data_IF_321560800398
#
_entry.id   IF_321560800398
#
_cell.length_a   1.000
_cell.length_b   1.000
_cell.length_c   1.000
_cell.angle_alpha   90.00
_cell.angle_beta   90.00
_cell.angle_gamma   90.00
#
_symmetry.space_group_name_H-M   'P 1'
#
loop_
_entity.id
_entity.type
_entity.pdbx_description
1 polymer ?
#
# COMPACT_ATOMS: atom_id res chain seq x y z
N UNK A 1 -13.38 -3.37 15.56
CA UNK A 1 -13.39 -2.86 14.20
C UNK A 1 -13.50 -1.65 13.88
N UNK A 2 -13.06 -0.74 14.03
CA UNK A 2 -13.81 0.62 14.45
C UNK A 2 -12.41 1.73 13.92
N UNK A 3 -11.66 1.66 14.47
CA UNK A 3 -10.23 2.61 14.16
C UNK A 3 -9.48 2.95 12.84
N UNK A 4 -10.12 2.28 11.92
CA UNK A 4 -9.34 3.23 10.66
C UNK A 4 -10.02 3.83 9.45
N UNK A 5 -11.38 3.36 9.72
CA UNK A 5 -12.46 4.61 9.14
C UNK A 5 -11.87 5.79 10.09
N UNK A 6 -11.14 6.39 10.67
CA UNK A 6 -11.06 7.41 11.62
C UNK A 6 -10.42 8.77 10.68
N UNK A 7 -9.41 8.25 10.01
CA UNK A 7 -8.69 10.08 9.64
C UNK A 7 -8.68 10.29 7.96
N UNK A 8 -8.12 9.88 7.38
CA UNK A 8 -8.56 10.41 5.95
C UNK A 8 -10.46 10.08 5.62
N UNK A 9 -11.28 9.46 6.62
CA UNK A 9 -12.70 9.16 6.72
C UNK A 9 -12.90 10.67 7.58
N UNK A 10 -12.31 10.87 8.65
CA UNK A 10 -12.80 12.35 9.81
C UNK A 10 -12.37 13.34 9.00
N UNK A 11 -11.15 13.67 8.52
CA UNK A 11 -11.07 15.56 8.36
C UNK A 11 -11.60 15.95 6.88
N UNK A 12 -11.26 14.49 6.18
CA UNK A 12 -11.65 15.17 5.15
C UNK A 12 -12.96 15.26 4.35
N UNK A 13 -14.00 14.03 4.72
CA UNK A 13 -15.06 13.60 4.69
C UNK A 13 -15.60 14.59 5.63
N UNK A 14 -15.55 14.72 6.78
CA UNK A 14 -16.07 15.55 7.84
C UNK A 14 -16.45 17.01 7.20
N UNK A 15 -15.43 18.03 7.15
CA UNK A 15 -15.19 18.90 5.86
C UNK A 15 -15.93 19.09 4.78
N UNK A 16 -16.26 18.10 4.06
CA UNK A 16 -17.18 17.83 3.39
C UNK A 16 -18.81 17.41 3.43
N UNK A 17 -18.82 16.79 4.95
CA UNK A 17 -19.90 16.45 5.42
C UNK A 17 -20.42 18.22 6.18
N UNK A 18 -19.68 18.77 6.65
CA UNK A 18 -19.77 20.35 7.36
C UNK A 18 -20.32 21.24 6.39
N UNK A 19 -19.84 21.00 5.13
CA UNK A 19 -20.17 22.03 3.66
C UNK A 19 -21.52 21.65 3.30
N UNK A 20 -21.83 20.41 2.93
CA UNK A 20 -22.69 19.59 2.47
C UNK A 20 -24.09 20.13 3.56
N UNK A 21 -24.22 20.00 4.44
CA UNK A 21 -24.70 19.70 5.29
C UNK A 21 -25.81 21.56 5.72
N UNK A 22 -23.88 22.77 5.43
CA UNK A 22 -24.62 24.21 4.92
C UNK A 22 -25.41 24.42 3.65
N UNK A 23 -25.24 23.84 2.66
CA UNK A 23 -25.68 23.73 1.74
C UNK A 23 -26.67 23.59 1.70
N UNK A 24 -27.29 22.18 2.21
CA UNK A 24 -28.92 21.83 2.60
C UNK A 24 -29.46 23.46 3.21
N UNK A 25 -28.75 23.76 4.14
CA UNK A 25 -29.60 24.77 4.30
C UNK A 25 -30.13 26.14 4.45
N UNK A 26 -29.03 26.51 2.93
CA UNK A 26 -29.40 27.39 1.98
C UNK A 26 -30.17 27.25 1.38
N UNK A 27 -30.13 25.96 0.44
CA UNK A 27 -30.92 25.64 -0.31
C UNK A 27 -32.19 25.08 -0.19
N UNK A 28 -32.76 24.83 1.27
CA UNK A 28 -33.80 24.95 1.70
C UNK A 28 -34.54 26.20 1.87
N UNK A 29 -34.06 27.37 2.50
CA UNK A 29 -34.50 28.61 2.53
C UNK A 29 -34.51 29.45 1.22
N UNK A 30 -33.92 28.59 0.15
CA UNK A 30 -34.14 29.00 -0.96
C UNK A 30 -35.28 28.80 -1.51
N UNK A 31 -35.65 27.16 -1.63
CA UNK A 31 -36.84 26.76 -1.95
C UNK A 31 -38.16 27.04 -1.32
N UNK A 32 -38.25 27.89 0.08
CA UNK A 32 -39.30 28.19 0.39
C UNK A 32 -39.64 29.61 -0.56
N UNK A 33 -38.91 30.33 -1.21
CA UNK A 33 -39.33 31.75 -2.53
C UNK A 33 -39.96 31.43 -3.21
N UNK A 34 -40.26 31.63 -4.07
CA UNK A 34 -41.25 32.05 -5.31
C UNK A 34 -39.84 32.05 -6.28
N UNK A 35 -38.91 31.38 -6.57
CA UNK A 35 -38.28 32.17 -7.25
C UNK A 35 -38.44 31.69 -8.96
N UNK A 36 -38.42 32.50 -9.46
CA UNK A 36 -38.26 32.91 -11.10
C UNK A 36 -37.65 31.89 -12.03
N UNK A 37 -37.53 30.89 -12.39
CA UNK A 37 -36.79 30.01 -13.06
C UNK A 37 -35.53 30.75 -13.97
N UNK A 38 -34.58 31.20 -13.49
CA UNK A 38 -33.38 31.89 -14.73
C UNK A 38 -32.69 30.80 -14.90
N UNK A 39 -32.11 30.82 -16.08
CA UNK A 39 -31.46 30.13 -16.67
C UNK A 39 -30.02 30.09 -15.27
N UNK A 40 -29.16 31.26 -15.36
CA UNK A 40 -28.49 31.17 -14.47
C UNK A 40 -28.41 30.09 -13.25
N UNK A 41 -29.62 29.94 -12.41
CA UNK A 41 -30.04 29.48 -11.21
C UNK A 41 -30.04 27.70 -12.16
N UNK A 42 -31.23 27.37 -13.40
CA UNK A 42 -30.74 25.98 -13.72
C UNK A 42 -29.41 25.32 -13.94
N UNK A 43 -28.53 26.15 -14.79
CA UNK A 43 -27.25 25.80 -14.48
C UNK A 43 -26.32 26.12 -13.37
N UNK A 44 -26.60 26.69 -12.17
CA UNK A 44 -26.56 26.43 -10.90
C UNK A 44 -26.28 24.90 -10.35
N UNK A 45 -27.91 24.67 -10.66
CA UNK A 45 -28.64 23.37 -10.36
C UNK A 45 -28.14 22.33 -10.82
N UNK A 46 -27.45 22.05 -11.89
CA UNK A 46 -27.24 20.96 -12.84
C UNK A 46 -25.74 20.67 -12.26
N UNK A 47 -24.72 21.92 -12.57
CA UNK A 47 -23.89 21.73 -11.85
C UNK A 47 -23.69 21.14 -10.15
N UNK A 48 -24.43 21.56 -9.58
CA UNK A 48 -24.62 21.12 -8.35
C UNK A 48 -24.91 19.68 -8.07
N UNK A 49 -25.82 19.58 -8.62
CA UNK A 49 -26.28 17.77 -8.94
C UNK A 49 -24.98 16.98 -9.22
N UNK A 50 -24.09 17.52 -10.44
CA UNK A 50 -23.26 16.49 -11.18
C UNK A 50 -22.28 16.64 -10.08
N UNK A 51 -21.69 17.66 -10.04
CA UNK A 51 -20.33 17.67 -8.60
C UNK A 51 -20.94 16.96 -7.72
N UNK A 52 -22.32 17.40 -6.92
CA UNK A 52 -22.73 16.44 -5.26
C UNK A 52 -22.66 14.64 -6.45
N UNK A 53 -22.90 14.09 -6.94
CA UNK A 53 -23.24 12.79 -7.67
C UNK A 53 -21.85 12.07 -7.76
N UNK A 54 -20.51 12.82 -8.24
CA UNK A 54 -18.97 12.91 -8.40
C UNK A 54 -18.61 12.17 -7.25
N UNK A 55 -18.91 12.97 -6.23
CA UNK A 55 -18.80 13.59 -4.61
C UNK A 55 -18.74 12.16 -3.73
N UNK A 56 -20.45 11.86 -3.83
CA UNK A 56 -21.23 10.79 -3.51
C UNK A 56 -20.38 9.41 -4.10
N UNK A 57 -20.43 9.44 -5.68
CA UNK A 57 -19.51 7.71 -6.06
C UNK A 57 -18.15 8.13 -5.43
N UNK A 58 -17.31 8.82 -5.43
CA UNK A 58 -16.18 8.96 -4.75
C UNK A 58 -15.98 8.22 -3.35
N UNK A 59 -17.15 8.74 -2.58
CA UNK A 59 -17.18 8.17 -0.76
C UNK A 59 -17.62 6.78 -1.15
N UNK A 60 -18.44 6.44 -1.92
CA UNK A 60 -18.77 5.47 -1.83
C UNK A 60 -17.65 4.38 -2.65
N UNK A 61 -17.05 4.75 -3.29
CA UNK A 61 -15.49 3.70 -3.95
C UNK A 61 -14.80 3.69 -2.87
N UNK A 62 -14.35 4.68 -2.12
CA UNK A 62 -13.44 4.81 -0.96
C UNK A 62 -14.39 3.80 0.11
N UNK A 63 -15.30 3.50 0.45
CA UNK A 63 -15.48 3.16 1.99
C UNK A 63 -15.66 1.74 1.33
N UNK A 64 -15.31 1.01 0.10
CA UNK A 64 -15.25 -0.18 -0.20
C UNK A 64 -13.89 -0.80 -0.07
N UNK A 65 -12.98 -0.17 -0.16
CA UNK A 65 -11.31 -0.19 -0.59
C UNK A 65 -10.58 -0.52 0.82
N UNK A 66 -9.47 -1.25 1.00
CA UNK A 66 -8.68 -1.50 1.55
C UNK A 66 -7.95 -0.08 2.27
N UNK A 67 -7.41 -0.23 3.49
CA UNK A 67 -6.71 0.69 4.29
C UNK A 67 -5.24 1.23 3.33
N UNK A 68 -5.00 0.54 2.92
CA UNK A 68 -3.68 0.28 2.30
C UNK A 68 -4.16 1.17 0.86
N UNK A 69 -4.87 0.95 0.12
CA UNK A 69 -5.68 1.39 -1.32
C UNK A 69 -5.66 3.29 -0.98
N UNK A 70 -6.73 3.81 -0.02
CA UNK A 70 -6.60 4.53 0.74
C UNK A 70 -5.66 5.54 0.71
N UNK A 71 -4.64 5.29 1.17
CA UNK A 71 -3.43 5.23 1.89
C UNK A 71 -2.76 5.90 0.37
N UNK A 72 -2.47 4.85 -0.33
CA UNK A 72 -1.58 5.14 -1.52
C UNK A 72 -2.74 6.19 -2.76
N UNK A 73 -3.95 5.94 -2.88
CA UNK A 73 -4.56 7.01 -3.37
C UNK A 73 -4.74 8.17 -2.82
N UNK A 74 -4.60 8.52 -1.78
CA UNK A 74 -4.88 9.36 -0.42
C UNK A 74 -4.65 11.18 -1.24
N UNK A 75 -3.67 11.35 -1.94
CA UNK A 75 -3.54 12.19 -2.96
C UNK A 75 -4.37 12.94 -3.98
N UNK A 76 -4.94 11.42 -5.28
CA UNK A 76 -5.71 11.69 -5.73
C UNK A 76 -7.19 12.12 -5.37
N UNK A 77 -7.75 11.03 -4.21
CA UNK A 77 -8.88 11.33 -3.26
C UNK A 77 -9.27 12.99 -2.99
N UNK A 78 -7.86 12.99 -2.66
CA UNK A 78 -7.88 14.54 -1.72
C UNK A 78 -7.89 15.79 -2.38
N UNK A 79 -7.50 15.73 -3.53
CA UNK A 79 -7.10 16.54 -5.18
C UNK A 79 -8.86 16.60 -5.26
N UNK A 80 -9.64 15.91 -5.94
CA UNK A 80 -10.83 15.23 -6.71
C UNK A 80 -12.00 16.09 -5.41
N UNK A 81 -11.86 15.60 -4.45
CA UNK A 81 -12.45 16.06 -3.56
C UNK A 81 -12.54 18.13 -3.55
N UNK A 82 -11.16 18.13 -3.26
CA UNK A 82 -11.20 19.65 -2.78
C UNK A 82 -11.83 20.85 -4.22
N UNK A 83 -11.21 19.71 -5.60
CA UNK A 83 -11.62 20.17 -6.70
C UNK A 83 -13.46 19.88 -7.02
N UNK A 84 -14.12 18.99 -6.42
CA UNK A 84 -15.58 18.97 -6.55
C UNK A 84 -16.09 20.10 -5.50
N UNK A 85 -15.52 20.66 -4.13
CA UNK A 85 -15.93 21.20 -3.64
C UNK A 85 -15.49 23.14 -3.72
N UNK A 86 -14.39 23.00 -4.62
CA UNK A 86 -14.41 24.60 -5.73
C UNK A 86 -15.38 24.51 -6.31
N UNK A 87 -15.72 23.51 -7.27
CA UNK A 87 -16.84 23.88 -8.33
C UNK A 87 -18.23 23.38 -7.45
N UNK A 88 -18.20 23.25 -6.67
CA UNK A 88 -19.79 23.62 -6.14
C UNK A 88 -19.94 24.71 -5.11
N UNK A 89 -19.24 25.20 -4.39
CA UNK A 89 -19.05 26.89 -4.16
C UNK A 89 -18.79 27.61 -5.74
N UNK A 90 -18.21 27.22 -6.68
CA UNK A 90 -18.44 28.51 -7.68
C UNK A 90 -20.00 28.44 -8.41
N UNK A 91 -21.00 27.10 -8.62
CA UNK A 91 -22.10 26.80 -8.53
C UNK A 91 -23.13 27.72 -8.12
N UNK A 92 -22.57 27.85 -6.55
CA UNK A 92 -23.30 28.30 -5.60
C UNK A 92 -23.33 29.99 -5.73
N UNK A 93 -22.02 30.53 -6.38
CA UNK A 93 -22.12 32.06 -6.52
C UNK A 93 -22.79 32.12 -8.43
N UNK A 94 -23.04 31.57 -8.90
CA UNK A 94 -23.84 31.83 -9.67
C UNK A 94 -24.96 31.69 -9.61
N UNK A 95 -25.70 31.68 -8.23
CA UNK A 95 -27.25 31.96 -8.05
C UNK A 95 -27.80 33.48 -7.75
N UNK A 96 -28.55 34.14 -8.66
CA UNK A 96 -28.60 35.49 -8.71
C UNK A 96 -29.07 35.91 -7.57
N UNK A 97 -28.39 35.87 -5.88
CA UNK A 97 -29.16 36.46 -5.15
C UNK A 97 -29.27 37.79 -4.91
N UNK A 98 -28.82 38.99 -6.16
CA UNK A 98 -29.43 39.91 -5.96
C UNK A 98 -30.79 40.34 -6.29
N UNK A 99 -31.07 39.30 -7.73
CA UNK A 99 -32.85 39.28 -7.77
C UNK A 99 -33.34 38.27 -7.07
N UNK A 100 -33.15 37.88 -6.06
CA UNK A 100 -33.80 37.45 -4.93
C UNK A 100 -33.94 37.80 -3.43
N UNK A 101 -35.85 37.92 -3.17
CA UNK A 101 -35.89 38.47 -2.16
C UNK A 101 -35.52 37.38 -1.27
N UNK A 102 -34.46 37.34 -0.47
CA UNK A 102 -33.75 36.52 0.22
C UNK A 102 -33.49 37.92 2.14
N UNK A 103 -33.69 37.35 2.73
CA UNK A 103 -33.41 38.05 3.91
C UNK A 103 -31.15 38.02 3.72
N UNK A 104 -31.26 39.44 4.66
CA UNK A 104 -29.68 39.25 4.51
C UNK A 104 -28.58 38.33 4.93
N UNK A 105 -29.57 37.55 6.26
CA UNK A 105 -28.70 36.97 7.02
C UNK A 105 -28.79 35.27 6.02
N UNK A 106 -29.64 35.25 5.04
CA UNK A 106 -29.27 33.96 3.77
C UNK A 106 -28.33 33.90 3.24
N UNK A 107 -28.36 35.61 2.58
CA UNK A 107 -26.83 35.86 1.81
C UNK A 107 -25.65 35.91 2.26
N UNK A 108 -25.55 36.46 3.67
CA UNK A 108 -23.93 36.44 4.23
C UNK A 108 -23.88 34.76 4.58
N UNK A 109 -24.43 34.21 4.91
CA UNK A 109 -24.55 33.07 5.39
C UNK A 109 -23.86 31.88 4.04
N UNK A 110 -24.57 32.25 2.90
CA UNK A 110 -24.14 31.47 1.43
C UNK A 110 -22.63 32.06 0.82
N UNK A 111 -22.32 33.61 1.28
CA UNK A 111 -21.25 33.81 1.06
C UNK A 111 -20.03 33.43 1.93
N UNK A 112 -20.38 33.39 2.82
CA UNK A 112 -18.98 32.87 4.10
C UNK A 112 -19.17 31.26 3.73
N UNK A 113 -19.97 30.92 3.41
CA UNK A 113 -19.70 29.22 3.06
C UNK A 113 -18.76 28.78 1.58
N UNK A 114 -19.39 29.93 0.40
CA UNK A 114 -18.49 29.96 -0.82
C UNK A 114 -17.22 30.27 -0.54
N UNK A 115 -17.06 31.40 0.61
CA UNK A 115 -15.58 31.64 0.60
C UNK A 115 -14.77 30.76 1.81
N UNK A 116 -15.53 29.96 3.10
CA UNK A 116 -14.67 29.08 3.08
C UNK A 116 -14.49 27.91 2.24
N UNK A 117 -15.31 27.31 1.37
CA UNK A 117 -15.10 26.60 0.23
C UNK A 117 -13.99 26.64 -0.44
N UNK A 118 -13.98 28.06 -1.29
CA UNK A 118 -13.04 28.04 -2.48
C UNK A 118 -11.42 27.80 -0.95
N UNK A 119 -11.64 28.60 -0.01
CA UNK A 119 -10.28 28.55 0.38
C UNK A 119 -9.63 26.86 1.00
N UNK A 120 -11.03 26.59 1.34
CA UNK A 120 -10.70 24.88 1.71
C UNK A 120 -9.23 24.25 1.50
N UNK A 121 -8.24 24.00 2.23
CA UNK A 121 -7.37 23.09 1.46
C UNK A 121 -7.19 21.76 2.58
N UNK A 122 -7.42 20.72 1.33
CA UNK A 122 -7.60 19.46 2.29
C UNK A 122 -6.21 18.72 1.67
N UNK A 123 -5.60 18.39 3.10
CA UNK A 123 -4.32 18.05 3.31
C UNK A 123 -4.10 16.27 3.70
N UNK A 124 -3.31 15.66 2.81
CA UNK A 124 -2.36 14.51 3.48
C UNK A 124 -1.68 14.74 5.25
N UNK A 125 -1.62 13.92 6.15
CA UNK A 125 -0.80 13.91 7.02
C UNK A 125 0.48 13.77 6.78
N UNK A 126 1.42 14.26 7.71
CA UNK A 126 2.83 14.44 7.06
C UNK A 126 3.75 12.83 7.71
N UNK A 127 2.86 12.19 8.09
CA UNK A 127 3.37 10.88 8.39
C UNK A 127 3.14 9.84 7.40
N UNK A 128 1.64 10.56 6.49
CA UNK A 128 1.30 9.51 5.38
C UNK A 128 2.20 9.69 4.03
N UNK A 129 2.24 11.55 4.18
CA UNK A 129 3.33 11.51 3.04
C UNK A 129 4.77 11.21 3.07
N UNK A 130 5.48 10.87 4.03
CA UNK A 130 6.61 10.29 4.33
C UNK A 130 6.74 8.89 3.71
N UNK A 131 5.24 8.39 4.13
CA UNK A 131 5.42 7.28 3.55
C UNK A 131 4.89 6.37 2.03
N UNK A 132 4.87 7.95 1.35
CA UNK A 132 4.37 7.62 0.34
C UNK A 132 5.47 8.26 -0.95
N UNK A 133 6.45 9.15 -0.55
CA UNK A 133 8.35 9.46 -0.53
C UNK A 133 8.68 7.80 -1.02
N UNK A 134 8.38 7.46 0.73
CA UNK A 134 9.39 5.63 0.49
C UNK A 134 8.85 4.98 -0.29
N UNK A 135 7.16 5.09 -0.62
CA UNK A 135 7.23 3.97 -2.12
C UNK A 135 7.42 4.63 -2.92
N UNK A 136 7.60 5.18 -3.21
CA UNK A 136 8.02 6.51 -5.03
C UNK A 136 9.38 5.72 -4.80
N UNK A 137 10.42 6.01 -4.04
CA UNK A 137 11.33 6.04 -3.84
C UNK A 137 11.95 4.67 -4.17
N UNK A 138 11.18 3.55 -3.28
CA UNK A 138 11.49 2.00 -3.22
C UNK A 138 11.13 1.37 -4.98
N UNK A 139 10.03 2.34 -5.88
CA UNK A 139 9.95 1.67 -6.83
C UNK A 139 10.81 2.42 -8.01
N UNK A 140 11.62 3.36 -7.65
CA UNK A 140 12.48 4.29 -8.50
C UNK A 140 13.12 4.01 -8.61
N UNK A 141 14.25 3.52 -7.32
CA UNK A 141 15.56 2.71 -7.50
C UNK A 141 14.73 1.28 -8.03
N UNK A 142 14.00 0.70 -7.90
CA UNK A 142 13.41 -0.71 -8.15
C UNK A 142 14.28 -1.85 -6.39
N UNK A 143 13.84 -1.30 -6.05
CA UNK A 143 14.81 -1.81 -4.85
C UNK A 143 14.14 -3.20 -4.03
N UNK A 144 14.99 -4.11 -4.40
CA UNK A 144 14.57 -5.49 -4.45
C UNK A 144 15.17 -5.91 -2.77
N UNK A 145 15.53 -5.12 -1.84
CA UNK A 145 15.98 -5.47 -0.46
C UNK A 145 14.35 -5.63 0.03
N UNK A 146 14.43 -7.24 0.89
CA UNK A 146 13.23 -7.91 1.97
C UNK A 146 13.76 -6.82 3.44
N UNK A 147 14.56 -6.35 3.49
CA UNK A 147 14.21 -5.71 5.10
C UNK A 147 13.78 -4.25 4.55
N UNK A 148 14.35 -3.47 3.36
CA UNK A 148 13.26 -2.46 3.02
C UNK A 148 11.85 -2.35 2.90
N UNK A 149 11.79 -3.50 2.31
CA UNK A 149 10.21 -3.92 2.15
C UNK A 149 9.26 -4.70 3.91
N UNK A 150 10.22 -5.05 4.28
CA UNK A 150 9.55 -5.33 5.73
C UNK A 150 9.48 -3.67 7.02
N UNK A 151 10.47 -3.01 6.23
CA UNK A 151 10.11 -1.88 7.20
C UNK A 151 9.35 -0.69 6.58
N UNK A 152 8.73 -0.81 5.33
CA UNK A 152 7.76 0.15 4.63
C UNK A 152 6.64 -0.31 5.00
N UNK A 153 6.45 -1.97 4.92
CA UNK A 153 5.29 -2.61 5.41
C UNK A 153 4.45 -2.32 6.85
N UNK A 154 6.10 -1.91 7.72
CA UNK A 154 5.20 -1.97 9.10
C UNK A 154 5.40 -0.24 9.62
N UNK A 155 5.76 0.20 8.68
CA UNK A 155 5.50 2.06 8.83
C UNK A 155 3.91 1.85 8.30
N UNK A 156 3.43 1.22 7.25
CA UNK A 156 2.08 1.37 6.49
C UNK A 156 1.06 0.50 7.62
N UNK A 157 1.30 -0.06 8.34
CA UNK A 157 1.04 -0.55 9.79
C UNK A 157 0.49 0.11 10.34
N UNK A 158 1.65 1.07 10.99
CA UNK A 158 1.36 1.79 12.38
C UNK A 158 0.80 2.89 11.32
N UNK A 159 1.02 3.47 10.64
CA UNK A 159 0.37 4.58 10.08
C UNK A 159 -1.27 4.19 9.74
N UNK A 160 -1.64 3.26 9.40
CA UNK A 160 -2.68 2.61 9.50
C UNK A 160 -3.34 2.27 10.87
N UNK A 161 -3.16 2.00 11.86
CA UNK A 161 -2.99 1.05 12.86
C UNK A 161 -3.58 -0.20 12.92
N UNK A 162 -3.14 -0.97 11.63
CA UNK A 162 -3.00 -2.24 11.83
C UNK A 162 -2.33 -3.13 12.35
N UNK A 163 -2.79 -4.21 13.11
CA UNK A 163 -2.04 -5.18 13.93
C UNK A 163 -0.80 -5.05 13.13
N UNK A 164 0.37 -5.66 14.06
CA UNK A 164 1.52 -6.15 13.51
C UNK A 164 1.31 -7.27 13.01
N UNK A 165 1.04 -8.39 13.54
CA UNK A 165 0.91 -9.49 13.19
C UNK A 165 0.47 -9.71 11.97
N UNK A 166 1.58 -11.25 11.29
CA UNK A 166 1.58 -11.25 10.45
C UNK A 166 0.51 -11.70 9.44
N UNK A 167 -0.55 -12.43 10.08
CA UNK A 167 -1.89 -12.77 9.75
C UNK A 167 -2.80 -11.61 9.09
N UNK A 168 -2.66 -10.22 10.10
CA UNK A 168 -3.37 -9.06 9.72
C UNK A 168 -2.55 -8.32 8.73
N UNK A 169 -1.47 -8.16 8.67
CA UNK A 169 -0.75 -7.70 7.35
C UNK A 169 -0.72 -8.50 5.95
N UNK A 170 -0.64 -9.50 6.10
CA UNK A 170 -0.84 -10.48 4.93
C UNK A 170 -2.69 -10.19 4.40
N UNK A 171 -3.52 -10.07 4.95
CA UNK A 171 -4.71 -9.64 4.77
C UNK A 171 -4.89 -8.64 4.25
N UNK A 172 -4.09 -7.45 4.76
CA UNK A 172 -4.39 -5.93 4.40
C UNK A 172 -3.94 -6.14 2.87
N UNK A 173 -2.69 -6.48 2.72
CA UNK A 173 -2.23 -6.89 1.45
C UNK A 173 -2.81 -7.56 0.35
N UNK A 174 -3.08 -8.64 0.90
CA UNK A 174 -4.26 -9.53 -0.05
C UNK A 174 -5.22 -8.64 -0.79
N UNK A 175 -5.89 -7.95 0.52
CA UNK A 175 -7.18 -6.72 0.04
C UNK A 175 -6.76 -5.78 -0.57
N UNK A 176 -5.40 -5.04 -0.40
CA UNK A 176 -5.08 -4.19 -1.73
C UNK A 176 -4.56 -4.60 -2.52
N UNK A 177 -4.03 -6.02 -3.06
CA UNK A 177 -3.73 -6.60 -4.23
C UNK A 177 -5.01 -7.30 -5.01
N UNK A 178 -5.61 -7.66 -4.89
CA UNK A 178 -7.19 -8.20 -4.96
C UNK A 178 -7.67 -7.04 -5.70
N UNK A 179 -7.96 -6.04 -5.03
CA UNK A 179 -8.11 -5.01 -5.85
C UNK A 179 -7.77 -4.51 -6.95
N UNK A 180 -6.81 -4.63 -7.32
CA UNK A 180 -6.52 -4.38 -8.78
C UNK A 180 -6.72 -5.18 -10.33
N UNK A 181 -7.70 -6.15 -10.27
CA UNK A 181 -8.39 -6.43 -11.03
C UNK A 181 -9.50 -6.23 -11.51
N UNK A 182 -9.70 -5.20 -10.13
CA UNK A 182 -11.72 -3.95 -10.48
C UNK A 182 -10.81 -3.01 -11.01
N UNK A 183 -9.38 -2.38 -10.43
CA UNK A 183 -8.95 -1.50 -11.43
C UNK A 183 -8.66 -1.75 -12.89
N UNK A 184 -8.26 -2.93 -12.99
CA UNK A 184 -7.75 -3.27 -14.69
C UNK A 184 -9.18 -3.25 -15.50
N UNK A 185 -10.00 -3.64 -14.72
CA UNK A 185 -11.64 -3.58 -15.74
C UNK A 185 -12.00 -2.26 -16.22
N UNK A 186 -11.26 -0.79 -15.25
CA UNK A 186 -12.33 0.34 -15.32
C UNK A 186 -11.45 1.23 -16.17
N UNK A 187 -10.14 0.64 -17.11
CA UNK A 187 -9.05 1.19 -18.18
C UNK A 187 -8.13 2.59 -17.58
N UNK A 188 -8.45 2.90 -16.37
CA UNK A 188 -7.66 3.43 -15.81
C UNK A 188 -6.14 2.55 -15.67
N UNK A 189 -5.29 2.51 -16.61
CA UNK A 189 -4.10 1.72 -16.77
C UNK A 189 -2.87 2.53 -15.98
N UNK A 190 -2.75 3.76 -15.76
CA UNK A 190 -1.99 4.33 -15.10
C UNK A 190 -2.05 3.66 -13.31
N UNK A 191 -3.47 3.82 -13.46
CA UNK A 191 -3.63 3.37 -11.69
C UNK A 191 -3.16 2.08 -11.68
N UNK A 192 -3.21 1.13 -12.43
CA UNK A 192 -3.19 -0.20 -12.26
C UNK A 192 -1.79 -0.63 -12.21
N UNK A 193 -0.95 0.26 -13.51
CA UNK A 193 0.69 0.31 -13.69
C UNK A 193 1.26 0.61 -12.00
N UNK A 194 0.96 1.37 -11.55
CA UNK A 194 1.30 2.41 -10.53
C UNK A 194 1.05 1.32 -8.84
N UNK A 195 -0.59 0.70 -8.67
CA UNK A 195 -0.77 -0.16 -8.42
C UNK A 195 0.07 -1.70 -8.07
N UNK A 196 0.54 -2.20 -9.59
CA UNK A 196 1.38 -3.61 -9.85
C UNK A 196 2.73 -3.45 -9.01
N UNK A 197 3.29 -2.21 -9.39
CA UNK A 197 4.43 -1.55 -8.54
C UNK A 197 5.11 -1.64 -7.29
N UNK A 198 3.46 -1.04 -6.73
CA UNK A 198 3.44 -1.03 -5.41
C UNK A 198 3.40 -2.60 -4.56
N UNK A 199 2.06 -3.68 -5.30
CA UNK A 199 2.58 -4.88 -4.82
C UNK A 199 3.41 -5.51 -4.99
N UNK A 200 4.34 -5.33 -5.75
CA UNK A 200 5.60 -5.99 -6.25
C UNK A 200 6.97 -5.68 -5.33
N UNK A 201 6.96 -4.32 -4.90
CA UNK A 201 7.87 -3.81 -3.89
C UNK A 201 7.27 -4.64 -2.25
N UNK A 202 6.15 -4.19 -2.18
CA UNK A 202 5.43 -4.63 -0.51
C UNK A 202 4.96 -6.64 -0.51
N UNK A 203 5.43 -6.80 -1.57
CA UNK A 203 4.82 -8.15 -1.64
C UNK A 203 6.70 -9.08 -1.45
N UNK A 204 7.40 -8.23 -1.51
CA UNK A 204 9.09 -8.45 -0.96
C UNK A 204 9.00 -9.07 0.91
N UNK A 205 8.17 -8.24 1.35
CA UNK A 205 8.18 -8.49 2.96
C UNK A 205 7.86 -9.87 3.01
N UNK A 206 8.21 -10.10 4.38
CA UNK A 206 8.11 -11.70 4.87
C UNK A 206 6.72 -11.70 5.19
N UNK A 207 6.08 -10.88 5.86
CA UNK A 207 4.59 -10.74 6.13
C UNK A 207 3.52 -10.44 5.28
N UNK A 208 3.99 -10.18 3.87
CA UNK A 208 3.32 -10.20 2.76
C UNK A 208 3.24 -11.93 2.27
N UNK A 209 3.74 -12.77 2.62
CA UNK A 209 3.84 -14.30 1.92
C UNK A 209 3.57 -15.29 3.04
N UNK A 210 2.59 -16.40 2.55
CA UNK A 210 2.66 -17.51 3.76
C UNK A 210 3.74 -18.44 3.37
N UNK A 211 4.14 -19.33 4.18
CA UNK A 211 4.66 -19.98 4.04
C UNK A 211 4.90 -21.18 2.82
N UNK A 212 3.42 -21.42 2.37
CA UNK A 212 3.04 -21.91 0.68
C UNK A 212 3.39 -21.06 -0.06
N UNK A 213 3.52 -19.97 -0.43
CA UNK A 213 3.50 -18.99 -0.92
C UNK A 213 4.79 -18.93 -1.26
N UNK A 214 5.83 -19.07 -0.33
CA UNK A 214 7.43 -18.91 -0.32
C UNK A 214 8.15 -20.25 -0.85
N UNK A 215 7.17 -21.47 -0.48
CA UNK A 215 7.54 -22.21 -0.42
C UNK A 215 7.30 -22.61 -2.66
N UNK A 216 6.25 -22.52 -3.05
CA UNK A 216 5.69 -22.36 -4.45
C UNK A 216 6.86 -21.12 -5.23
N UNK A 217 7.42 -19.88 -4.73
CA UNK A 217 7.78 -19.57 -5.06
C UNK A 217 9.20 -19.89 -5.59
N UNK A 218 9.75 -20.54 -4.30
CA UNK A 218 11.08 -21.13 -4.79
C UNK A 218 11.09 -22.21 -5.46
N UNK A 219 10.24 -22.80 -5.48
CA UNK A 219 10.12 -23.94 -6.66
C UNK A 219 9.87 -23.99 -7.85
N UNK A 220 9.07 -22.45 -8.06
CA UNK A 220 8.85 -21.75 -9.68
C UNK A 220 10.45 -21.41 -10.10
N UNK A 221 10.97 -20.48 -9.20
CA UNK A 221 12.12 -19.89 -9.60
C UNK A 221 13.40 -20.92 -9.67
N UNK A 222 13.49 -22.17 -8.96
CA UNK A 222 14.13 -23.02 -9.39
C UNK A 222 13.48 -23.91 -10.65
N UNK A 223 12.34 -23.97 -10.79
CA UNK A 223 12.10 -24.79 -11.65
C UNK A 223 12.32 -23.62 -13.11
N UNK A 224 12.29 -22.37 -13.31
CA UNK A 224 12.63 -21.28 -14.54
C UNK A 224 14.64 -21.70 -14.81
N UNK A 225 15.05 -21.54 -13.38
CA UNK A 225 16.38 -21.99 -13.82
C UNK A 225 17.28 -23.41 -14.59
N UNK A 226 16.44 -24.42 -14.09
CA UNK A 226 16.82 -25.55 -14.46
C UNK A 226 16.32 -26.29 -15.99
N UNK A 227 16.96 -25.46 -16.53
CA UNK A 227 18.02 -25.56 -17.88
C UNK A 227 18.90 -26.58 -17.72
N UNK A 228 19.19 -26.87 -16.74
CA UNK A 228 20.71 -28.06 -16.27
C UNK A 228 20.67 -28.01 -14.93
N UNK A 229 20.93 -29.49 -14.36
CA UNK A 229 21.66 -29.73 -12.66
C UNK A 229 22.22 -28.76 -12.35
N UNK A 230 21.90 -27.66 -11.41
CA UNK A 230 22.78 -27.10 -10.85
C UNK A 230 23.89 -28.24 -10.18
N UNK A 231 25.14 -27.92 -10.34
CA UNK A 231 26.19 -28.45 -9.47
C UNK A 231 26.32 -27.66 -7.74
N UNK A 232 26.67 -28.61 -7.32
CA UNK A 232 26.57 -28.62 -5.99
C UNK A 232 27.56 -27.22 -5.17
N UNK A 233 27.46 -26.62 -5.09
CA UNK A 233 28.31 -25.49 -4.40
C UNK A 233 29.79 -26.72 -4.22
N UNK A 234 31.00 -26.07 -4.45
CA UNK A 234 32.55 -26.92 -3.91
C UNK A 234 32.48 -27.05 -2.56
N UNK A 235 32.01 -25.84 -1.48
CA UNK A 235 31.77 -26.80 -0.11
C UNK A 235 30.64 -27.80 0.74
N UNK A 236 30.43 -28.54 -0.46
CA UNK A 236 29.11 -29.12 -0.51
C UNK A 236 30.23 -30.87 -0.76
N UNK A 237 31.12 -30.91 -1.42
CA UNK A 237 31.86 -31.94 -1.72
C UNK A 237 33.62 -32.27 -0.61
N UNK A 238 32.98 -33.42 -0.51
CA UNK A 238 34.31 -33.88 0.58
C UNK A 238 35.20 -34.16 -0.09
N UNK A 239 36.38 -33.32 0.96
CA UNK A 239 37.94 -33.63 -0.02
C UNK A 239 38.76 -35.02 -0.33
N UNK A 240 37.89 -35.70 0.61
CA UNK A 240 38.48 -36.62 0.40
C UNK A 240 37.90 -37.89 -0.51
N UNK A 241 36.67 -37.91 -0.76
CA UNK A 241 36.02 -38.96 -1.79
C UNK A 241 36.13 -38.18 -3.17
N UNK A 242 36.00 -36.52 -3.28
CA UNK A 242 35.63 -36.25 -4.32
C UNK A 242 33.95 -36.11 -4.65
N UNK A 243 33.16 -36.50 -3.79
CA UNK A 243 31.64 -36.99 -3.49
C UNK A 243 31.00 -35.93 -3.03
N UNK A 244 29.83 -35.00 -3.30
CA UNK A 244 29.09 -34.01 -2.20
C UNK A 244 28.77 -35.11 -1.00
N UNK A 245 29.07 -34.56 0.09
CA UNK A 245 28.51 -35.00 1.23
C UNK A 245 27.53 -35.34 1.60
N UNK A 246 27.21 -36.82 2.05
CA UNK A 246 25.90 -37.20 2.46
C UNK A 246 25.52 -37.32 4.30
N UNK A 247 26.52 -37.60 4.93
CA UNK A 247 26.81 -37.40 6.37
C UNK A 247 27.52 -36.55 6.84
N UNK A 248 27.64 -34.95 6.79
CA UNK A 248 28.55 -34.33 7.00
C UNK A 248 29.53 -34.22 8.33
N UNK A 249 30.72 -34.20 8.59
CA UNK A 249 31.46 -34.27 9.79
C UNK A 249 31.87 -33.08 10.42
N UNK A 250 32.08 -31.99 11.20
CA UNK A 250 32.76 -31.07 11.52
C UNK A 250 33.97 -32.00 11.85
N UNK A 251 35.36 -31.59 11.80
CA UNK A 251 36.63 -32.14 12.46
C UNK A 251 36.50 -30.77 13.44
N UNK A 252 37.44 -31.18 14.37
CA UNK A 252 38.09 -30.16 15.25
C UNK A 252 39.26 -29.17 15.19
N UNK A 253 39.49 -29.45 13.50
CA UNK A 253 40.22 -28.15 12.28
C UNK A 253 39.57 -27.53 12.22
N UNK A 254 37.88 -27.35 12.24
CA UNK A 254 36.87 -26.85 11.37
C UNK A 254 36.73 -26.98 10.58
N UNK A 255 36.92 -28.50 9.94
CA UNK A 255 37.13 -28.55 8.13
C UNK A 255 35.67 -29.72 8.87
N UNK A 256 35.13 -29.57 7.03
CA UNK A 256 33.67 -30.40 7.01
C UNK A 256 33.89 -31.93 6.00
N UNK A 257 33.96 -33.47 6.81
CA UNK A 257 34.26 -34.02 5.47
C UNK A 257 32.90 -34.86 6.19
N UNK A 258 32.68 -35.84 4.60
CA UNK A 258 32.39 -37.22 5.00
C UNK A 258 32.31 -38.29 6.11
N UNK A 259 31.38 -38.65 7.30
CA UNK A 259 32.01 -39.65 8.34
C UNK A 259 32.72 -40.27 7.74
N UNK A 260 32.09 -41.30 6.79
CA UNK A 260 32.89 -42.53 6.81
C UNK A 260 33.92 -42.65 5.91
N UNK A 261 34.24 -41.46 5.43
CA UNK A 261 35.65 -40.84 4.59
C UNK A 261 36.62 -40.72 5.85
N UNK A 262 36.39 -39.61 6.52
CA UNK A 262 37.26 -39.27 7.45
C UNK A 262 37.50 -40.34 8.89
N UNK A 263 36.54 -40.96 8.97
CA UNK A 263 36.68 -41.84 9.81
C UNK A 263 37.60 -43.18 9.53
N UNK A 264 37.40 -43.75 8.04
CA UNK A 264 38.22 -44.81 8.00
C UNK A 264 39.80 -43.98 7.12
N UNK A 265 39.94 -42.64 6.87
CA UNK A 265 41.49 -41.61 7.29
C UNK A 265 42.14 -41.81 8.43
N UNK A 266 41.05 -41.83 9.88
CA UNK A 266 41.84 -41.58 10.95
C UNK A 266 42.23 -43.43 11.38
N UNK A 267 41.40 -44.17 10.93
CA UNK A 267 41.74 -45.39 11.13
C UNK A 267 43.32 -46.20 10.29
N UNK A 268 43.50 -45.62 9.20
CA UNK A 268 44.55 -46.24 8.50
C UNK A 268 45.80 -44.93 8.82
N UNK A 269 45.82 -44.73 10.26
CA UNK A 269 46.90 -44.22 10.95
C UNK A 269 47.62 -42.90 10.74
N UNK A 270 46.62 -41.98 10.12
CA UNK A 270 46.66 -40.39 10.07
C UNK A 270 46.02 -39.56 10.63
N UNK A 271 46.37 -39.07 11.70
CA UNK A 271 46.20 -38.33 13.21
C UNK A 271 46.22 -36.83 12.50
N UNK A 272 46.29 -36.68 11.21
CA UNK A 272 46.43 -35.62 11.03
C UNK A 272 45.51 -35.31 9.55
N UNK A 273 44.94 -33.77 9.45
CA UNK A 273 43.54 -33.40 8.87
C UNK A 273 44.14 -33.98 7.15
N UNK A 274 43.48 -33.91 6.47
CA UNK A 274 43.49 -34.54 5.27
C UNK A 274 44.03 -32.94 4.01
N UNK A 275 43.37 -31.84 4.53
CA UNK A 275 43.52 -30.28 4.42
C UNK A 275 44.27 -29.57 5.03
N UNK A 276 44.43 -29.82 5.97
CA UNK A 276 45.35 -28.53 6.99
C UNK A 276 46.34 -28.97 7.40
N UNK A 277 46.62 -30.28 7.60
CA UNK A 277 47.60 -31.17 8.28
C UNK A 277 48.03 -30.91 9.79
N UNK A 278 47.05 -30.46 10.41
CA UNK A 278 46.95 -30.55 11.93
C UNK A 278 46.05 -31.53 12.68
N UNK A 279 47.10 -31.94 13.88
CA UNK A 279 46.47 -33.02 14.34
C UNK A 279 44.76 -33.22 14.82
N UNK A 280 44.20 -34.06 14.34
CA UNK A 280 42.72 -34.12 14.84
C UNK A 280 42.44 -34.99 16.24
N UNK A 281 41.08 -34.65 16.46
CA UNK A 281 40.74 -35.64 17.88
C UNK A 281 39.69 -36.33 17.22
N UNK A 282 39.90 -37.93 17.62
CA UNK A 282 39.13 -38.42 16.99
C UNK A 282 37.86 -38.64 17.77
N UNK A 283 37.87 -38.28 18.73
CA UNK A 283 36.97 -38.08 20.03
C UNK A 283 35.65 -36.89 19.80
N UNK A 284 36.04 -36.08 18.64
CA UNK A 284 35.19 -35.02 18.22
C UNK A 284 34.44 -35.57 16.97
N UNK A 285 34.38 -36.37 16.32
CA UNK A 285 33.72 -36.78 15.08
C UNK A 285 32.37 -37.38 15.25
#
# INVERSE_FOLDING_TARGET
MLLIMFWLKRRVFKNLKTYLERIVTVLEELSKKNIQKSESLKNATDVLEDEMKKAKQLVDKCSKRSRVYLLVNCRKIVKRLEDSTRKISKALLLIPLASLDLSYGVKEKMNNLCEDMLNAKFTTAMAEEGILEKIEMGIQERNVNRSYANELLFRIADALRISTERAALKKEYDDFKNEIDDVHSRKDQAEAIQMDQIIALLGRADAASSAKEKEIKYINRRNSLVSQPMEPLETFYCTITGDVMVDPVDTSSGQTFERSAIEKWLADWNNLCPLIQTLLNPAIL
#
